data_IF_877665043842
#
_entry.id   IF_877665043842
#
_cell.length_a   1.000
_cell.length_b   1.000
_cell.length_c   1.000
_cell.angle_alpha   90.00
_cell.angle_beta   90.00
_cell.angle_gamma   90.00
#
_symmetry.space_group_name_H-M   'P 1'
#
loop_
_entity.id
_entity.type
_entity.pdbx_description
1 polymer ?
#
# COMPACT_ATOMS: atom_id res chain seq x y z
N UNK A 1 -11.96 15.18 -6.29
CA UNK A 1 -10.98 14.07 -6.24
C UNK A 1 -10.31 14.12 -5.18
N UNK A 2 -9.91 13.05 -4.37
CA UNK A 2 -9.35 12.86 -3.40
C UNK A 2 -8.10 12.05 -3.44
N UNK A 3 -6.48 12.79 -3.43
CA UNK A 3 -5.67 11.30 -3.46
C UNK A 3 -5.12 11.12 -1.71
N UNK A 4 -4.36 10.66 -1.92
CA UNK A 4 -3.67 10.43 -0.80
C UNK A 4 -2.46 9.50 -0.90
N UNK A 5 -1.03 10.05 0.05
CA UNK A 5 0.36 9.09 -0.48
C UNK A 5 0.61 9.14 1.06
N UNK A 6 1.42 8.12 0.71
CA UNK A 6 2.14 7.63 1.81
C UNK A 6 3.59 6.82 1.63
N UNK A 7 4.16 7.22 2.45
CA UNK A 7 5.82 6.61 2.19
C UNK A 7 6.23 5.78 3.54
N UNK A 8 6.61 4.61 3.23
CA UNK A 8 7.05 3.72 4.67
C UNK A 8 8.50 3.98 4.97
N UNK A 9 8.81 3.48 5.83
CA UNK A 9 10.33 3.00 6.50
C UNK A 9 10.64 2.11 6.69
N UNK A 10 9.62 1.03 6.85
CA UNK A 10 9.43 -0.42 7.02
C UNK A 10 11.04 -1.24 6.25
N UNK A 11 11.59 -2.06 7.23
CA UNK A 11 12.80 -2.58 6.38
C UNK A 11 12.09 -3.60 5.52
N UNK A 12 11.10 -4.12 5.82
CA UNK A 12 10.01 -5.83 5.38
C UNK A 12 9.28 -4.85 4.36
N UNK A 13 9.15 -6.13 2.86
CA UNK A 13 8.19 -5.46 2.21
C UNK A 13 7.04 -5.46 2.41
N UNK A 14 6.69 -6.52 3.51
CA UNK A 14 5.30 -6.92 4.56
C UNK A 14 4.55 -5.75 5.17
N UNK A 15 5.42 -5.71 6.27
CA UNK A 15 5.65 -4.44 7.13
C UNK A 15 4.98 -2.74 6.59
N UNK A 16 5.93 -2.81 4.94
CA UNK A 16 5.66 -1.25 4.37
C UNK A 16 4.57 -1.29 3.97
N UNK A 17 3.83 -2.32 3.20
CA UNK A 17 2.84 -2.27 2.42
C UNK A 17 1.95 -2.10 3.22
N UNK A 18 1.78 -2.78 4.44
CA UNK A 18 0.78 -2.60 5.36
C UNK A 18 0.59 -1.67 6.12
N UNK A 19 1.88 -0.43 6.21
CA UNK A 19 2.18 0.88 6.60
C UNK A 19 1.21 1.39 5.84
N UNK A 20 1.95 1.39 4.31
CA UNK A 20 1.38 2.45 3.57
C UNK A 20 -0.05 2.75 2.99
N UNK A 21 -0.31 1.33 2.98
CA UNK A 21 -2.18 1.02 3.02
C UNK A 21 -2.72 1.98 3.89
N UNK A 22 -2.60 1.15 5.53
CA UNK A 22 -2.95 2.16 6.58
C UNK A 22 -3.01 3.88 6.36
N UNK A 23 -1.64 4.33 6.37
CA UNK A 23 -1.31 5.76 6.18
C UNK A 23 -2.77 6.14 4.84
N UNK A 24 -2.45 5.60 3.46
CA UNK A 24 -3.19 5.87 2.59
C UNK A 24 -4.88 6.00 2.84
N UNK A 25 -5.43 5.06 3.50
CA UNK A 25 -6.78 4.70 3.97
C UNK A 25 -7.33 5.92 5.09
N UNK A 26 -6.53 5.95 5.75
CA UNK A 26 -6.65 7.10 7.33
C UNK A 26 -7.07 8.24 6.36
N UNK A 27 -5.49 8.51 5.46
CA UNK A 27 -5.90 10.07 4.93
C UNK A 27 -7.16 9.68 4.07
N UNK A 28 -7.66 8.68 3.33
CA UNK A 28 -8.95 8.96 2.38
C UNK A 28 -9.42 9.23 2.88
N UNK A 29 -9.62 8.85 4.85
CA UNK A 29 -10.92 8.93 5.56
C UNK A 29 -12.04 8.06 5.26
N UNK A 30 -11.63 7.23 4.88
CA UNK A 30 -12.89 6.48 4.97
C UNK A 30 -13.39 6.73 3.25
N UNK A 31 -13.25 7.33 2.28
CA UNK A 31 -13.56 7.59 1.04
C UNK A 31 -12.93 6.13 0.34
N UNK A 32 -13.83 5.65 -0.86
CA UNK A 32 -13.58 4.59 -1.24
C UNK A 32 -11.97 4.86 -2.56
N UNK A 33 -11.10 3.89 -2.30
CA UNK A 33 -9.98 4.38 -3.36
C UNK A 33 -10.51 3.55 -4.36
N UNK A 34 -10.51 3.52 -5.80
CA UNK A 34 -11.10 3.48 -6.71
C UNK A 34 -9.75 3.04 -8.15
N UNK A 35 -8.50 3.45 -7.59
CA UNK A 35 -7.15 3.35 -8.08
C UNK A 35 -6.30 3.32 -7.34
N UNK A 36 -5.17 2.61 -7.30
CA UNK A 36 -3.67 2.74 -6.42
C UNK A 36 -2.63 2.41 -7.66
N UNK A 37 -1.69 3.17 -6.62
CA UNK A 37 -0.24 3.17 -7.58
C UNK A 37 0.81 3.22 -6.59
N UNK A 38 1.28 1.95 -6.46
CA UNK A 38 2.69 1.36 -5.52
C UNK A 38 3.56 1.43 -6.16
N UNK A 39 4.52 2.29 -5.57
CA UNK A 39 6.37 2.55 -6.22
C UNK A 39 7.48 1.65 -5.10
N UNK A 40 7.56 0.42 -5.94
CA UNK A 40 8.43 -0.48 -4.96
C UNK A 40 10.26 -0.38 -5.04
N UNK A 41 10.65 0.22 -4.29
CA UNK A 41 12.09 0.35 -4.18
C UNK A 41 12.91 -1.05 -5.19
N UNK A 42 13.98 -0.53 -5.84
CA UNK A 42 14.69 -1.59 -6.41
C UNK A 42 15.17 -2.52 -5.31
N UNK A 43 15.38 -2.38 -3.90
CA UNK A 43 16.18 -2.93 -2.77
C UNK A 43 15.20 -4.44 -2.68
N UNK A 44 14.09 -4.12 -2.87
CA UNK A 44 12.88 -5.30 -3.19
C UNK A 44 12.70 -6.10 -3.88
N UNK A 45 13.11 -5.79 -5.76
CA UNK A 45 13.21 -6.54 -6.32
C UNK A 45 13.30 -7.96 -6.64
N UNK A 46 13.47 -8.57 -6.21
CA UNK A 46 13.42 -10.32 -6.00
C UNK A 46 12.09 -11.11 -5.43
N UNK A 47 11.41 -9.55 -4.59
CA UNK A 47 10.42 -9.61 -4.24
C UNK A 47 9.39 -9.22 -4.57
N UNK A 48 9.25 -8.95 -5.93
CA UNK A 48 8.32 -8.10 -6.32
C UNK A 48 7.18 -8.82 -6.83
N UNK A 49 7.21 -10.25 -7.41
CA UNK A 49 6.20 -11.15 -7.24
C UNK A 49 5.20 -11.29 -6.09
N UNK A 50 5.67 -10.55 -4.62
CA UNK A 50 4.54 -10.87 -3.81
C UNK A 50 3.78 -9.75 -3.77
N UNK A 51 4.15 -8.40 -4.34
CA UNK A 51 4.12 -7.29 -4.19
C UNK A 51 2.08 -7.19 -4.38
N UNK A 52 1.51 -7.74 -5.35
CA UNK A 52 0.46 -7.17 -5.75
C UNK A 52 -0.66 -8.49 -5.00
N UNK A 53 0.08 -9.65 -4.55
CA UNK A 53 -0.70 -10.45 -3.40
C UNK A 53 -0.68 -9.84 -2.19
N UNK A 54 0.05 -8.66 -1.82
CA UNK A 54 0.26 -8.54 -0.47
C UNK A 54 -0.86 -7.26 -0.61
N UNK A 55 -0.38 -6.35 -1.31
CA UNK A 55 -0.98 -5.07 -1.19
C UNK A 55 -2.93 -5.22 -1.42
N UNK A 56 -3.28 -6.15 -2.32
CA UNK A 56 -4.73 -6.72 -2.44
C UNK A 56 -5.14 -7.33 -0.72
N UNK A 57 -3.95 -8.25 -0.08
CA UNK A 57 -4.64 -8.73 0.61
C UNK A 57 -5.03 -7.39 1.72
N UNK A 58 -4.25 -6.72 1.99
CA UNK A 58 -4.45 -5.72 2.66
C UNK A 58 -5.59 -4.52 2.27
N UNK A 59 -5.95 -4.42 1.25
CA UNK A 59 -6.22 -3.69 0.51
C UNK A 59 -8.25 -4.03 0.62
N UNK A 60 -8.43 -5.67 0.52
CA UNK A 60 -9.61 -6.41 0.44
C UNK A 60 -10.65 -6.24 1.50
N UNK A 61 -9.88 -5.47 2.98
CA UNK A 61 -10.61 -5.44 4.09
C UNK A 61 -11.74 -3.77 4.05
N UNK A 62 -11.73 -3.44 2.99
CA UNK A 62 -12.92 -2.73 2.75
C UNK A 62 -14.47 -2.81 2.37
N UNK A 63 -15.27 -2.81 2.70
CA UNK A 63 -16.52 -2.99 2.61
C UNK A 63 -17.05 -1.59 1.97
#
# INVERSE_FOLDING_TARGET
MKWAGALSTEPSLEGAIAEVVAMAQQRLAGARADVGFVFVSSAFASEYGRVMPLAVGQAAGVP
#
